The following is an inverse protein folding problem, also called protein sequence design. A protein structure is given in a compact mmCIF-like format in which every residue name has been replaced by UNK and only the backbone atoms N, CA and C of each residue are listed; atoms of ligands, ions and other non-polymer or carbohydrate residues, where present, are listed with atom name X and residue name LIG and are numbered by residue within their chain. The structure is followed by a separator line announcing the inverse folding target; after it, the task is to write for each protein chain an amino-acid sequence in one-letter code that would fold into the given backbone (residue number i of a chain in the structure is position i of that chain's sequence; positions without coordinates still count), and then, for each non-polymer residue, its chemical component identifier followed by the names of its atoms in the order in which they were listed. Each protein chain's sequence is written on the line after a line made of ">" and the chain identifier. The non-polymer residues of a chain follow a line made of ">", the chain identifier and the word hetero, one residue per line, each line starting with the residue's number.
data_IF_164395347583
#
_entry.id   IF_164395347583
#
_cell.length_a   1.000
_cell.length_b   1.000
_cell.length_c   1.000
_cell.angle_alpha   90.00
_cell.angle_beta   90.00
_cell.angle_gamma   90.00
#
_symmetry.space_group_name_H-M   'P 1'
#
loop_
_entity.id
_entity.type
_entity.pdbx_description
1 polymer ?
#
# COMPACT_ATOMS: atom_id res chain seq x y z
N UNK A 1 16.21 1.39 9.57
CA UNK A 1 14.31 0.97 9.74
C UNK A 1 14.02 1.62 7.75
N UNK A 2 13.49 0.12 7.24
CA UNK A 2 12.87 -0.07 6.40
C UNK A 2 11.14 -0.37 6.33
N UNK A 3 10.90 -0.43 7.88
CA UNK A 3 9.18 -0.41 8.00
C UNK A 3 8.23 0.86 7.21
N UNK A 4 7.47 0.30 7.25
CA UNK A 4 6.72 1.07 6.05
C UNK A 4 6.76 1.08 4.78
N UNK A 5 8.15 0.81 4.34
CA UNK A 5 8.56 0.90 3.00
C UNK A 5 7.92 -0.38 1.88
N UNK A 6 7.84 -0.22 0.69
CA UNK A 6 6.76 -0.88 -0.37
C UNK A 6 8.06 -2.78 -0.83
N UNK A 7 7.12 -3.57 -0.57
CA UNK A 7 7.43 -4.66 -1.42
C UNK A 7 6.68 -5.02 -2.91
N UNK A 8 7.79 -4.81 -3.69
CA UNK A 8 6.79 -4.64 -5.41
C UNK A 8 7.22 -5.76 -6.05
N UNK A 9 6.65 -6.60 -6.78
CA UNK A 9 6.65 -7.69 -7.74
C UNK A 9 6.00 -7.08 -9.16
N UNK A 10 6.99 -7.63 -10.09
CA UNK A 10 6.75 -6.94 -11.96
C UNK A 10 5.62 -8.13 -11.69
N UNK A 11 4.99 -7.97 -12.25
CA UNK A 11 3.49 -9.22 -12.68
C UNK A 11 3.55 -9.30 -14.29
N UNK A 12 3.83 -10.52 -14.01
CA UNK A 12 4.11 -11.31 -15.45
C UNK A 12 2.87 -11.31 -16.81
N UNK A 13 1.84 -10.98 -16.32
CA UNK A 13 0.96 -10.93 -17.54
C UNK A 13 1.42 -9.37 -18.48
N UNK A 14 2.23 -8.19 -17.94
CA UNK A 14 1.49 -6.98 -18.31
C UNK A 14 3.25 -6.64 -18.08
N UNK A 15 4.09 -6.66 -16.91
CA UNK A 15 5.73 -7.00 -16.71
C UNK A 15 4.88 -5.27 -15.70
N UNK A 16 4.31 -4.65 -15.70
CA UNK A 16 3.45 -3.87 -14.19
C UNK A 16 3.88 -3.98 -13.28
N UNK A 17 4.94 -3.18 -12.52
CA UNK A 17 5.04 -3.31 -11.12
C UNK A 17 3.94 -2.84 -10.10
N UNK A 18 4.01 -3.32 -9.48
CA UNK A 18 2.47 -3.82 -8.48
C UNK A 18 3.46 -4.06 -7.02
N UNK A 19 2.13 -3.22 -6.09
CA UNK A 19 2.83 -3.45 -4.78
C UNK A 19 2.11 -4.23 -3.97
N UNK A 20 2.64 -5.25 -3.46
CA UNK A 20 2.27 -6.41 -2.86
C UNK A 20 2.36 -6.86 -1.51
N UNK A 21 3.17 -5.95 -1.10
CA UNK A 21 3.12 -6.19 0.92
C UNK A 21 4.20 -4.68 1.03
N UNK A 22 4.26 -4.80 2.55
CA UNK A 22 4.72 -3.19 3.26
C UNK A 22 5.75 -4.04 4.58
N UNK A 23 7.01 -3.38 4.33
CA UNK A 23 7.92 -3.89 5.62
C UNK A 23 7.37 -3.91 6.79
N UNK A 24 7.37 -4.69 7.73
CA UNK A 24 6.92 -5.06 8.85
C UNK A 24 7.80 -5.29 9.79
N UNK A 25 8.10 -6.89 9.73
CA UNK A 25 9.25 -7.44 10.50
C UNK A 25 9.78 -8.30 10.23
N UNK A 26 11.57 -8.43 10.68
CA UNK A 26 12.08 -9.04 10.83
C UNK A 26 12.57 -10.01 11.48
N UNK A 27 12.93 -11.46 11.44
CA UNK A 27 13.96 -11.67 12.97
C UNK A 27 15.21 -11.72 11.92
N UNK A 28 16.25 -10.93 12.68
CA UNK A 28 17.96 -10.40 12.32
C UNK A 28 17.34 -10.04 11.11
N UNK A 29 18.23 -9.28 10.52
CA UNK A 29 18.65 -8.62 9.44
C UNK A 29 18.89 -8.26 8.23
N UNK A 30 19.96 -9.64 8.82
CA UNK A 30 21.11 -10.60 7.63
C UNK A 30 20.69 -11.86 7.02
N UNK A 31 20.17 -12.59 7.68
CA UNK A 31 19.38 -13.57 7.66
C UNK A 31 18.54 -13.94 8.62
N UNK A 32 17.48 -14.63 7.62
CA UNK A 32 15.84 -14.80 8.67
C UNK A 32 14.60 -14.29 7.49
N UNK A 33 13.64 -14.90 8.51
CA UNK A 33 12.30 -14.32 7.64
C UNK A 33 12.32 -13.28 7.77
N UNK A 34 11.79 -12.03 6.29
CA UNK A 34 10.94 -11.18 6.41
C UNK A 34 9.32 -11.06 6.43
N UNK A 35 8.16 -10.57 6.92
CA UNK A 35 7.34 -10.22 7.03
C UNK A 35 6.94 -9.18 6.61
N UNK A 36 5.95 -9.41 6.14
CA UNK A 36 5.25 -7.62 5.14
C UNK A 36 3.92 -8.38 5.34
N UNK A 37 2.84 -7.02 6.01
CA UNK A 37 1.98 -6.60 5.42
C UNK A 37 1.50 -6.85 4.33
N UNK A 38 0.08 -8.00 3.52
CA UNK A 38 -0.22 -8.04 2.39
C UNK A 38 -1.16 -6.94 2.19
N UNK A 39 -0.78 -6.32 1.14
CA UNK A 39 -1.55 -5.29 0.62
C UNK A 39 -2.92 -5.61 0.12
N UNK A 40 -3.24 -6.89 -0.63
CA UNK A 40 -4.21 -7.61 -1.47
C UNK A 40 -5.23 -7.79 -0.06
N UNK A 41 -4.72 -8.24 0.99
CA UNK A 41 -5.78 -8.33 1.78
C UNK A 41 -6.25 -7.00 2.57
N UNK A 42 -5.65 -6.02 2.15
CA UNK A 42 -5.96 -4.50 2.66
C UNK A 42 -6.37 -3.87 1.59
N UNK A 43 -6.45 -4.63 0.27
CA UNK A 43 -7.26 -3.54 -0.87
C UNK A 43 -8.76 -2.92 -0.47
N UNK A 44 -9.58 -3.72 -0.47
CA UNK A 44 -11.12 -3.08 -0.12
C UNK A 44 -10.87 -2.24 1.08
N UNK A 45 -9.84 -2.30 2.25
CA UNK A 45 -9.56 -0.89 2.88
C UNK A 45 -9.30 0.30 2.60
N UNK A 46 -7.70 0.11 1.65
CA UNK A 46 -7.10 1.01 0.96
C UNK A 46 -8.04 1.81 0.04
N UNK A 47 -8.91 0.89 -0.96
CA UNK A 47 -9.67 1.59 -1.94
C UNK A 47 -11.17 2.43 -1.49
N UNK A 48 -11.36 2.08 -0.42
CA UNK A 48 -12.95 2.42 0.82
C UNK A 48 -11.96 4.40 1.11
N UNK A 49 -11.24 3.91 1.38
CA UNK A 49 -10.68 5.24 2.49
C UNK A 49 -10.00 6.20 1.24
N UNK A 50 -9.33 5.64 0.15
CA UNK A 50 -8.95 7.04 -1.10
C UNK A 50 -10.37 7.47 -1.38
N UNK A 51 -11.22 6.52 -1.66
CA UNK A 51 -12.91 7.16 -2.26
C UNK A 51 -13.74 8.00 -1.30
N UNK A 52 -13.25 7.75 -0.27
CA UNK A 52 -13.60 9.05 0.98
C UNK A 52 -12.83 10.02 1.09
N UNK A 53 -11.48 9.97 1.17
CA UNK A 53 -10.82 10.71 0.84
C UNK A 53 -11.11 11.52 -0.41
N UNK A 54 -11.43 11.33 -1.12
CA UNK A 54 -11.57 12.11 -2.44
C UNK A 54 -13.15 12.59 -2.91
N UNK A 55 -13.66 11.84 -2.01
CA UNK A 55 -15.42 12.91 -1.90
C UNK A 55 -14.77 14.30 -1.27
N UNK A 56 -14.17 13.92 0.37
CA UNK A 56 -14.01 15.09 1.11
C UNK A 56 -13.26 15.82 0.60
N UNK A 57 -12.28 15.93 -0.29
CA UNK A 57 -11.35 17.00 -1.06
C UNK A 57 -12.19 17.51 -2.49
N UNK A 58 -13.02 16.60 -2.35
CA UNK A 58 -14.39 17.68 -3.64
C UNK A 58 -15.00 18.70 -2.97
N UNK A 59 -16.14 18.06 -1.99
CA UNK A 59 -17.17 18.83 -1.87
C UNK A 59 -16.34 20.22 -0.79
N UNK A 60 -14.82 19.70 -0.55
CA UNK A 60 -13.82 20.87 0.38
C UNK A 60 -14.01 21.94 -0.66
N UNK A 61 -13.12 21.52 -1.79
CA UNK A 61 -13.22 22.34 -3.26
C UNK A 61 -14.55 23.11 -3.09
N UNK A 62 -15.68 22.54 -3.37
CA UNK A 62 -16.90 22.70 -3.86
C UNK A 62 -17.59 24.42 -2.75
N UNK A 63 -16.67 24.22 -1.33
CA UNK A 63 -17.03 24.76 -0.36
C UNK A 63 -16.51 26.48 -0.96
N UNK A 64 -15.48 26.22 -1.31
CA UNK A 64 -14.36 27.53 -1.61
C UNK A 64 -14.66 28.49 -2.35
N UNK A 65 -15.43 28.13 -3.50
CA UNK A 65 -16.55 29.14 -4.34
C UNK A 65 -18.10 29.70 -3.81
#
# INVERSE_FOLDING_TARGET
>A
GDSGGPLICTRSSDNTLVLVGVVSYGWECIEGLSVFASVAHFSPWITTTLDEISKRSNDTQAQTY
#
